data_IF_377717748766
#
_entry.id   IF_377717748766
#
_cell.length_a   1.000
_cell.length_b   1.000
_cell.length_c   1.000
_cell.angle_alpha   90.00
_cell.angle_beta   90.00
_cell.angle_gamma   90.00
#
_symmetry.space_group_name_H-M   'P 1'
#
loop_
_entity.id
_entity.type
_entity.pdbx_description
1 polymer ?
#
# COMPACT_ATOMS: atom_id res chain seq x y z
N UNK A 1 14.91 -20.97 18.33
CA UNK A 1 14.77 -19.45 18.93
C UNK A 1 14.16 -19.07 17.73
N UNK A 2 12.75 -18.76 17.00
CA UNK A 2 12.24 -18.63 15.91
C UNK A 2 13.11 -16.82 15.51
N UNK A 3 13.28 -17.15 14.37
CA UNK A 3 13.89 -15.56 13.70
C UNK A 3 12.84 -14.65 14.22
N UNK A 4 13.81 -13.36 14.05
CA UNK A 4 12.71 -12.47 14.69
C UNK A 4 11.62 -12.10 13.30
N UNK A 5 10.07 -11.76 13.58
CA UNK A 5 9.89 -11.75 12.51
C UNK A 5 10.21 -10.26 12.04
N UNK A 6 10.23 -10.26 10.50
CA UNK A 6 10.52 -8.94 9.84
C UNK A 6 10.42 -7.88 9.66
N UNK A 7 8.33 -7.85 10.37
CA UNK A 7 7.53 -6.96 9.75
C UNK A 7 7.39 -6.66 11.43
N UNK A 8 7.00 -5.28 10.96
CA UNK A 8 6.56 -4.61 12.22
C UNK A 8 4.90 -4.46 11.83
N UNK A 9 4.28 -4.65 12.72
CA UNK A 9 2.22 -4.29 12.32
C UNK A 9 1.86 -3.26 13.50
N UNK A 10 0.56 -2.78 12.62
CA UNK A 10 -0.23 -1.92 13.71
C UNK A 10 -1.84 -2.99 13.77
N UNK A 11 -2.28 -2.77 14.87
CA UNK A 11 -3.48 -2.97 14.63
C UNK A 11 -4.54 -2.19 14.56
N UNK A 12 -5.64 -2.25 13.52
CA UNK A 12 -6.17 -0.97 13.24
C UNK A 12 -7.51 -0.94 14.17
N UNK A 13 -8.37 -0.09 13.99
CA UNK A 13 -9.21 0.33 15.31
C UNK A 13 -10.30 0.02 14.09
N UNK A 14 -10.40 0.09 13.17
CA UNK A 14 -11.34 -0.01 11.74
C UNK A 14 -10.74 -1.06 10.65
N UNK A 15 -10.95 -2.21 10.90
CA UNK A 15 -10.33 -3.10 9.88
C UNK A 15 -11.62 -3.49 8.99
N UNK A 16 -12.88 -3.36 9.66
CA UNK A 16 -14.12 -3.21 8.38
C UNK A 16 -13.95 -2.31 7.53
N UNK A 17 -13.20 -1.41 7.60
CA UNK A 17 -12.82 -0.25 6.57
C UNK A 17 -11.77 -0.23 5.49
N UNK A 18 -11.50 -1.71 5.90
CA UNK A 18 -10.09 -1.73 4.46
C UNK A 18 -10.48 -2.57 3.70
N UNK A 19 -10.16 -1.87 2.44
CA UNK A 19 -10.42 -2.79 1.44
C UNK A 19 -9.30 -3.15 0.27
N UNK A 20 -9.50 -4.32 -0.32
CA UNK A 20 -8.97 -5.32 -1.15
C UNK A 20 -9.68 -5.20 -2.46
N UNK A 21 -9.48 -4.62 -3.69
CA UNK A 21 -10.01 -4.75 -4.66
C UNK A 21 -8.54 -5.16 -5.81
N UNK A 22 -9.38 -6.62 -6.56
CA UNK A 22 -8.44 -6.55 -7.69
C UNK A 22 -9.23 -6.48 -8.89
N UNK A 23 -8.50 -6.11 -10.23
CA UNK A 23 -8.96 -6.21 -11.47
C UNK A 23 -7.83 -6.98 -12.14
N UNK A 24 -8.28 -8.22 -13.26
CA UNK A 24 -7.74 -8.81 -13.82
C UNK A 24 -7.81 -8.31 -15.43
N UNK A 25 -6.69 -7.62 -15.87
CA UNK A 25 -6.46 -7.31 -17.22
C UNK A 25 -6.60 -8.61 -18.34
N UNK A 26 -7.04 -7.51 -19.69
CA UNK A 26 -7.60 -8.15 -20.90
C UNK A 26 -6.77 -9.81 -20.81
N UNK A 27 -7.27 -10.75 -20.55
CA UNK A 27 -6.11 -11.69 -21.38
C UNK A 27 -6.13 -12.35 -22.64
N UNK A 28 -7.00 -11.65 -23.45
CA UNK A 28 -7.17 -12.51 -24.70
C UNK A 28 -7.19 -11.12 -25.62
N UNK A 29 -5.85 -11.74 -26.46
CA UNK A 29 -5.46 -10.40 -27.74
C UNK A 29 -6.63 -9.95 -29.02
N UNK A 30 -7.07 -8.97 -28.69
CA UNK A 30 -7.89 -8.76 -29.75
C UNK A 30 -6.45 -7.52 -30.89
N UNK A 31 -6.90 -7.60 -31.96
CA UNK A 31 -6.06 -6.86 -32.70
C UNK A 31 -6.08 -5.77 -32.59
N UNK A 32 -6.21 -5.16 -31.80
CA UNK A 32 -5.72 -3.55 -31.82
C UNK A 32 -4.00 -3.46 -31.42
N UNK A 33 -3.10 -2.32 -31.50
CA UNK A 33 -2.21 -1.95 -31.60
C UNK A 33 -1.87 -2.36 -30.28
N UNK A 34 -0.86 -3.36 -29.90
CA UNK A 34 -0.58 -3.27 -28.65
C UNK A 34 -0.24 -2.68 -27.72
N UNK A 35 -1.12 -2.38 -26.56
CA UNK A 35 -0.69 -1.55 -25.53
C UNK A 35 0.33 -2.40 -24.69
N UNK A 36 1.14 -1.74 -24.61
CA UNK A 36 2.40 -1.99 -23.28
C UNK A 36 2.03 -1.14 -22.60
N UNK A 37 0.77 -1.18 -21.26
CA UNK A 37 1.02 -0.22 -20.60
C UNK A 37 1.61 -0.63 -19.46
N UNK A 38 2.96 0.30 -19.13
CA UNK A 38 4.36 -0.26 -18.32
C UNK A 38 3.46 -0.45 -16.77
N UNK A 39 4.41 -0.85 -16.04
CA UNK A 39 4.09 -1.55 -14.91
C UNK A 39 4.14 0.03 -13.84
N UNK A 40 3.24 0.37 -12.89
CA UNK A 40 3.01 1.54 -12.35
C UNK A 40 2.09 0.85 -10.88
N UNK A 41 3.35 1.97 -9.81
CA UNK A 41 2.92 1.51 -8.63
C UNK A 41 2.81 2.63 -7.69
N UNK A 42 1.59 3.48 -7.22
CA UNK A 42 1.30 4.35 -6.30
C UNK A 42 1.50 4.32 -4.53
N UNK A 43 1.58 5.39 -4.19
CA UNK A 43 0.80 4.98 -2.84
C UNK A 43 0.16 6.59 -2.44
N UNK A 44 -0.83 6.56 -1.96
CA UNK A 44 -1.81 8.12 -1.75
C UNK A 44 -2.37 7.76 -0.45
N UNK A 45 -2.11 9.04 0.17
CA UNK A 45 -2.57 9.31 1.34
C UNK A 45 -3.13 10.63 1.54
N UNK A 46 -4.53 10.27 1.91
CA UNK A 46 -5.65 11.40 1.95
C UNK A 46 -6.40 11.83 3.68
N UNK A 47 -6.96 13.08 3.73
CA UNK A 47 -7.58 13.21 4.87
C UNK A 47 -8.54 12.99 4.54
N UNK A 48 -9.61 12.74 5.36
CA UNK A 48 -11.17 12.57 5.17
C UNK A 48 -11.69 13.79 5.53
N UNK A 49 -13.23 13.87 4.92
CA UNK A 49 -13.95 14.92 5.34
C UNK A 49 -14.02 15.07 6.69
N UNK A 50 -14.16 13.48 7.54
CA UNK A 50 -14.12 13.56 8.82
C UNK A 50 -12.69 13.65 9.27
N UNK A 51 -12.38 15.36 9.47
CA UNK A 51 -10.41 15.75 9.91
C UNK A 51 -9.79 14.94 11.06
N UNK A 52 -10.20 14.12 11.26
CA UNK A 52 -9.32 12.68 12.18
C UNK A 52 -8.96 11.32 11.13
N UNK A 53 -9.40 11.41 10.37
CA UNK A 53 -9.28 10.17 9.70
C UNK A 53 -8.08 10.04 8.65
N UNK A 54 -7.37 9.67 8.46
CA UNK A 54 -6.16 9.26 6.96
C UNK A 54 -6.43 7.98 6.27
N UNK A 55 -6.81 7.95 5.10
CA UNK A 55 -6.90 7.02 4.15
C UNK A 55 -5.59 6.62 3.86
N UNK A 56 -5.12 5.15 3.58
CA UNK A 56 -3.57 5.10 2.76
C UNK A 56 -3.87 4.49 2.04
N UNK A 57 -4.01 4.54 0.96
CA UNK A 57 -4.42 3.62 -0.47
C UNK A 57 -2.72 3.54 -1.39
N UNK A 58 -3.12 1.75 -1.66
CA UNK A 58 -1.53 1.18 -2.60
C UNK A 58 -2.17 0.95 -3.82
N UNK A 59 -1.76 1.59 -4.93
CA UNK A 59 -2.25 1.23 -6.08
C UNK A 59 -1.50 0.48 -6.95
N UNK A 60 -1.24 -0.56 -7.67
CA UNK A 60 -0.41 -1.63 -8.39
C UNK A 60 -1.33 -2.23 -9.53
N UNK A 61 -0.49 -1.63 -10.82
CA UNK A 61 -0.62 -2.21 -12.12
C UNK A 61 0.49 -2.53 -12.84
N UNK A 62 0.20 -3.97 -12.82
CA UNK A 62 0.82 -4.82 -13.95
C UNK A 62 0.90 -4.68 -15.08
N UNK A 63 1.34 -3.21 -15.88
CA UNK A 63 0.93 -3.39 -16.95
C UNK A 63 -0.60 -3.76 -17.48
N UNK A 64 -1.29 -4.34 -18.59
CA UNK A 64 -2.29 -4.57 -19.03
C UNK A 64 -3.09 -5.95 -18.09
N UNK A 65 -2.09 -7.15 -17.58
CA UNK A 65 -2.19 -7.97 -16.66
C UNK A 65 -3.38 -7.53 -15.74
N UNK A 66 -3.46 -6.42 -14.76
CA UNK A 66 -4.24 -6.69 -14.23
C UNK A 66 -3.62 -5.21 -13.34
N UNK A 67 -5.00 -4.86 -11.98
CA UNK A 67 -4.69 -3.69 -11.22
C UNK A 67 -4.76 -4.18 -9.53
N UNK A 68 -4.28 -4.33 -8.75
CA UNK A 68 -4.70 -4.59 -6.99
C UNK A 68 -4.63 -3.14 -6.89
N UNK A 69 -5.65 -2.73 -5.73
CA UNK A 69 -5.62 -1.85 -4.67
C UNK A 69 -5.63 -2.42 -3.10
N UNK A 70 -5.09 -1.75 -2.61
CA UNK A 70 -5.46 -2.18 -1.25
C UNK A 70 -5.50 -0.70 -0.09
N UNK A 71 -6.59 -0.86 0.47
CA UNK A 71 -6.61 1.28 1.05
C UNK A 71 -7.40 0.19 2.83
N UNK A 72 -5.99 1.39 3.60
CA UNK A 72 -7.16 0.99 5.03
C UNK A 72 -7.13 2.39 5.66
N UNK A 73 -8.43 2.85 6.39
CA UNK A 73 -8.45 4.11 7.35
C UNK A 73 -7.61 3.98 8.71
N UNK A 74 -7.20 4.92 9.02
CA UNK A 74 -6.23 5.05 9.87
C UNK A 74 -6.70 6.28 10.63
N UNK A 75 -7.08 5.94 11.97
CA UNK A 75 -6.63 7.19 13.30
C UNK A 75 -5.63 7.91 13.02
N UNK A 76 -5.42 9.53 13.76
CA UNK A 76 -4.42 10.24 13.97
C UNK A 76 -2.81 8.89 14.89
N UNK A 77 -3.75 8.34 15.59
CA UNK A 77 -2.61 7.93 16.26
C UNK A 77 -2.40 6.38 15.74
N UNK A 78 -2.84 5.86 15.04
CA UNK A 78 -2.56 4.65 14.21
C UNK A 78 -1.55 5.05 12.97
N UNK A 79 -1.85 6.62 12.24
CA UNK A 79 -0.92 7.10 11.70
C UNK A 79 0.66 7.58 12.00
N UNK A 80 0.42 8.02 13.45
CA UNK A 80 1.46 8.21 14.17
C UNK A 80 2.56 7.03 14.18
N UNK A 81 1.49 6.12 14.54
CA UNK A 81 2.39 4.88 14.66
C UNK A 81 3.34 4.06 13.68
N UNK A 82 2.70 4.52 12.57
CA UNK A 82 3.03 3.92 11.25
C UNK A 82 3.98 4.87 10.70
N UNK A 83 4.44 6.60 11.24
CA UNK A 83 5.20 7.04 10.71
C UNK A 83 6.74 7.01 11.42
N UNK A 84 6.04 6.22 12.78
CA UNK A 84 7.75 5.99 14.05
C UNK A 84 8.17 4.88 13.40
N UNK A 85 7.29 3.85 12.83
CA UNK A 85 7.74 2.42 11.96
C UNK A 85 8.50 2.71 10.75
N UNK A 86 7.89 3.39 9.96
CA UNK A 86 9.07 4.13 8.72
C UNK A 86 10.19 4.88 9.18
N UNK A 87 9.95 5.60 9.98
CA UNK A 87 11.23 5.96 10.42
C UNK A 87 12.40 5.13 11.24
N UNK A 88 11.57 4.43 12.30
CA UNK A 88 12.81 3.04 12.29
C UNK A 88 13.56 2.58 11.41
N UNK A 89 12.59 1.82 10.58
CA UNK A 89 13.30 1.16 9.41
C UNK A 89 14.09 1.87 8.47
N UNK A 90 14.04 3.07 8.36
CA UNK A 90 14.95 4.39 7.51
C UNK A 90 16.03 4.13 8.20
N UNK A 91 16.05 4.39 9.33
CA UNK A 91 17.24 4.78 10.26
C UNK A 91 18.71 3.04 9.92
N UNK A 92 17.31 2.31 10.30
CA UNK A 92 18.07 0.71 10.26
C UNK A 92 18.88 0.43 8.87
N UNK A 93 18.26 0.69 7.73
CA UNK A 93 18.86 0.65 6.18
C UNK A 93 19.78 1.70 6.21
N UNK A 94 20.14 2.75 6.59
CA UNK A 94 21.37 3.73 6.71
C UNK A 94 22.65 2.77 7.50
N UNK A 95 22.23 2.37 8.80
CA UNK A 95 23.40 1.59 9.70
C UNK A 95 24.03 1.07 8.95
N UNK A 96 22.65 -0.12 7.68
CA UNK A 96 23.26 -1.44 6.91
C UNK A 96 24.15 -0.72 5.82
N UNK A 97 24.03 0.80 5.37
CA UNK A 97 24.98 0.74 4.35
C UNK A 97 26.64 1.54 4.86
N UNK A 98 26.85 1.67 6.02
CA UNK A 98 27.95 2.06 6.53
C UNK A 98 28.76 1.02 6.94
#
# INVERSE_FOLDING_TARGET
>A
MSEPDPWTTIDLARPDRTSIDVSVGESDLSVGAPGESPDYASIDVETTDDEDRIIVSIETTAGDHGTGIASAELTAAEAGQLADILTDVVAKQEDRSE
#
